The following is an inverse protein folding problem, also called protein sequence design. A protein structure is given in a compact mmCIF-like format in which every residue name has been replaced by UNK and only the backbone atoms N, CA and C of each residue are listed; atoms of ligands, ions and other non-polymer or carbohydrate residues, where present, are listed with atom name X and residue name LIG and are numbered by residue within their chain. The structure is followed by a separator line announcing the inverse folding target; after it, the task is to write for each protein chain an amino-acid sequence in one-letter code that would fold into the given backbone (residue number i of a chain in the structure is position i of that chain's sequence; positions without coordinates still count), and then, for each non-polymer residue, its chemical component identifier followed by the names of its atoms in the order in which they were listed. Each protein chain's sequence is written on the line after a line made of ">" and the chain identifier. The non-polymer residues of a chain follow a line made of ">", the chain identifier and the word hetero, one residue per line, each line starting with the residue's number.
data_IF_243651068263
#
_entry.id   IF_243651068263
#
_cell.length_a   1.000
_cell.length_b   1.000
_cell.length_c   1.000
_cell.angle_alpha   90.00
_cell.angle_beta   90.00
_cell.angle_gamma   90.00
#
_symmetry.space_group_name_H-M   'P 1'
#
loop_
_entity.id
_entity.type
_entity.pdbx_description
1 polymer ?
#
# COMPACT_ATOMS: atom_id res chain seq x y z
N UNK A 1 67.54 6.63 -20.29
CA UNK A 1 67.20 7.27 -19.82
C UNK A 1 65.94 6.40 -19.16
N UNK A 2 65.90 5.44 -18.04
CA UNK A 2 65.25 4.55 -17.66
C UNK A 2 63.94 5.25 -17.13
N UNK A 3 63.23 5.30 -17.37
CA UNK A 3 61.78 5.94 -16.24
C UNK A 3 61.67 5.62 -14.67
N UNK A 4 61.57 5.94 -14.11
CA UNK A 4 61.19 5.65 -12.70
C UNK A 4 59.98 4.45 -12.52
N UNK A 5 60.06 3.43 -11.57
CA UNK A 5 58.19 2.79 -11.69
C UNK A 5 57.19 3.61 -11.33
N UNK A 6 56.25 3.46 -11.61
CA UNK A 6 54.94 4.33 -11.23
C UNK A 6 54.82 3.52 -9.81
N UNK A 7 54.73 4.62 -8.88
CA UNK A 7 54.22 4.67 -7.44
C UNK A 7 52.38 4.92 -7.12
N UNK A 8 51.98 3.77 -7.04
CA UNK A 8 50.36 3.97 -7.09
C UNK A 8 49.91 5.27 -5.97
N UNK A 9 48.86 6.03 -5.83
CA UNK A 9 48.70 6.97 -4.70
C UNK A 9 48.58 6.05 -3.70
N UNK A 10 48.79 6.89 -2.81
CA UNK A 10 48.55 6.43 -1.23
C UNK A 10 46.68 6.28 -1.09
N UNK A 11 46.55 5.04 -0.53
CA UNK A 11 44.92 4.75 -0.13
C UNK A 11 44.78 5.76 0.93
N UNK A 12 43.78 6.44 0.63
CA UNK A 12 43.06 7.24 1.17
C UNK A 12 42.43 6.88 2.99
N UNK A 13 42.95 7.44 4.08
CA UNK A 13 42.37 6.55 5.47
C UNK A 13 41.14 6.81 5.81
N UNK A 14 41.18 5.35 5.90
CA UNK A 14 39.46 4.98 6.12
C UNK A 14 39.36 5.36 7.67
N UNK A 15 37.81 5.83 7.43
CA UNK A 15 37.18 6.46 8.60
C UNK A 15 36.80 5.68 10.04
N UNK A 16 37.64 6.11 10.96
CA UNK A 16 37.29 5.07 12.31
C UNK A 16 35.81 4.74 12.59
N UNK A 17 36.17 3.20 12.32
CA UNK A 17 34.81 2.13 12.38
C UNK A 17 34.16 2.62 13.98
N UNK A 18 33.06 3.05 14.31
CA UNK A 18 32.08 3.29 15.58
C UNK A 18 31.51 2.17 15.86
N UNK A 19 32.43 1.74 17.04
CA UNK A 19 32.02 0.31 17.29
C UNK A 19 30.92 0.17 17.97
N UNK A 20 29.72 1.39 18.27
CA UNK A 20 28.79 1.25 18.76
C UNK A 20 27.62 1.57 17.23
N UNK A 21 27.18 0.79 16.78
CA UNK A 21 26.23 1.13 15.89
C UNK A 21 24.93 0.49 16.26
N UNK A 22 24.28 1.04 16.47
CA UNK A 22 22.78 0.09 17.30
C UNK A 22 21.91 -0.19 16.32
N UNK A 23 22.29 0.33 14.87
CA UNK A 23 21.42 0.13 13.58
C UNK A 23 21.65 -1.85 12.82
N UNK A 24 23.07 -1.79 13.45
CA UNK A 24 23.58 -2.74 12.55
C UNK A 24 23.43 -4.49 13.15
N UNK A 25 22.73 -4.45 14.49
CA UNK A 25 21.76 -5.60 15.01
C UNK A 25 21.32 -6.39 13.91
N UNK A 26 22.18 -8.02 13.84
CA UNK A 26 21.43 -8.85 12.97
C UNK A 26 19.80 -9.14 13.61
N UNK A 27 18.89 -9.37 12.31
CA UNK A 27 17.47 -9.31 12.71
C UNK A 27 17.80 -10.48 13.69
N UNK A 28 16.71 -11.07 14.81
CA UNK A 28 16.22 -12.44 15.23
C UNK A 28 16.43 -13.46 14.39
N UNK A 29 16.70 -14.63 14.43
CA UNK A 29 16.83 -15.45 13.28
C UNK A 29 14.92 -16.31 13.50
N UNK A 30 14.52 -15.61 12.63
CA UNK A 30 12.74 -16.46 12.86
C UNK A 30 12.92 -18.23 13.18
N UNK A 31 12.11 -18.65 14.09
CA UNK A 31 12.40 -19.80 13.77
C UNK A 31 10.70 -19.58 12.63
N UNK A 32 11.03 -20.99 11.81
CA UNK A 32 9.78 -21.40 11.30
C UNK A 32 8.39 -21.41 12.44
N UNK A 33 7.32 -21.50 11.79
CA UNK A 33 6.30 -21.73 12.68
C UNK A 33 6.01 -23.21 12.92
N UNK A 34 6.48 -23.81 14.03
CA UNK A 34 6.68 -25.14 14.29
C UNK A 34 5.40 -25.67 14.49
N UNK A 35 4.62 -26.41 13.50
CA UNK A 35 3.50 -27.60 14.27
C UNK A 35 4.10 -28.70 14.98
N UNK A 36 3.52 -27.99 16.21
CA UNK A 36 2.91 -29.02 17.07
C UNK A 36 2.67 -30.23 16.83
N UNK A 37 3.03 -31.26 17.42
CA UNK A 37 2.50 -32.85 17.42
C UNK A 37 0.85 -32.53 17.88
N UNK A 38 -0.01 -33.16 17.01
CA UNK A 38 -1.32 -33.38 17.22
C UNK A 38 -1.91 -33.39 18.56
N UNK A 39 -3.08 -32.22 18.80
CA UNK A 39 -3.52 -32.77 20.34
C UNK A 39 -4.32 -34.10 20.98
N UNK A 40 -4.48 -35.07 21.94
CA UNK A 40 -5.22 -36.23 22.01
C UNK A 40 -5.80 -36.18 22.70
N UNK A 41 -6.86 -37.30 21.91
CA UNK A 41 -8.36 -36.92 22.11
C UNK A 41 -8.77 -36.97 23.45
N UNK A 42 -9.42 -35.68 23.71
CA UNK A 42 -10.34 -35.22 25.01
C UNK A 42 -9.67 -34.21 26.30
N UNK A 43 -8.38 -33.15 25.55
CA UNK A 43 -8.49 -32.23 25.96
C UNK A 43 -8.83 -30.85 25.56
N UNK A 44 -9.24 -29.80 26.38
CA UNK A 44 -9.92 -28.84 26.04
C UNK A 44 -8.67 -27.60 24.82
N UNK A 45 -9.00 -27.03 24.14
CA UNK A 45 -7.95 -26.12 23.39
C UNK A 45 -7.19 -25.18 24.67
N UNK A 46 -6.15 -25.27 23.95
CA UNK A 46 -5.20 -24.30 25.21
C UNK A 46 -4.54 -22.98 23.87
N UNK A 47 -5.88 -21.98 23.73
CA UNK A 47 -5.63 -20.45 22.99
C UNK A 47 -4.67 -20.05 23.85
N UNK A 48 -3.02 -20.47 22.35
CA UNK A 48 -1.64 -19.77 22.78
C UNK A 48 -2.09 -18.48 21.92
N UNK A 49 -2.19 -17.07 22.65
CA UNK A 49 -2.60 -15.77 22.63
C UNK A 49 -1.26 -15.12 22.58
N UNK A 50 -0.79 -14.50 21.64
CA UNK A 50 0.70 -13.72 22.37
C UNK A 50 0.89 -12.98 23.67
N UNK A 51 1.33 -13.28 24.49
CA UNK A 51 2.18 -12.66 25.58
C UNK A 51 1.46 -11.37 25.79
N UNK A 52 0.60 -11.12 26.84
CA UNK A 52 0.22 -9.77 27.33
C UNK A 52 1.63 -8.35 27.70
N UNK A 53 1.89 -7.59 26.91
CA UNK A 53 2.66 -6.25 27.12
C UNK A 53 2.72 -6.31 28.60
N UNK A 54 4.31 -6.02 29.20
CA UNK A 54 4.33 -5.39 30.32
C UNK A 54 3.60 -4.71 30.98
N UNK A 55 2.62 -4.75 32.16
CA UNK A 55 1.95 -3.29 32.67
C UNK A 55 0.58 -3.61 32.43
N UNK A 56 -0.17 -4.45 31.70
CA UNK A 56 -1.66 -5.04 31.98
C UNK A 56 -1.93 -5.62 32.90
N UNK A 57 -2.92 -5.57 34.03
CA UNK A 57 -3.68 -6.78 34.47
C UNK A 57 -4.27 -7.92 34.10
N UNK A 58 -3.53 -8.91 34.67
CA UNK A 58 -4.49 -10.17 33.58
C UNK A 58 -6.19 -9.81 33.77
N UNK A 59 -6.85 -9.67 32.77
CA UNK A 59 -8.34 -10.07 33.34
C UNK A 59 -8.87 -11.50 33.36
N UNK A 60 -9.15 -11.87 34.70
CA UNK A 60 -9.71 -13.15 35.54
C UNK A 60 -11.57 -13.40 34.44
N UNK A 61 -11.43 -14.13 33.69
CA UNK A 61 -12.48 -14.27 33.12
C UNK A 61 -13.52 -15.00 34.34
N UNK A 62 -14.48 -14.24 34.28
CA UNK A 62 -15.48 -14.82 35.52
C UNK A 62 -15.78 -16.26 35.00
N UNK A 63 -16.39 -17.01 36.03
CA UNK A 63 -16.58 -18.30 36.13
C UNK A 63 -17.85 -18.48 34.98
N UNK A 64 -18.28 -19.26 34.33
CA UNK A 64 -18.98 -19.43 33.28
C UNK A 64 -20.65 -19.34 34.01
N UNK A 65 -22.04 -18.79 33.53
CA UNK A 65 -23.24 -19.34 34.22
C UNK A 65 -23.59 -20.50 33.93
N UNK A 66 -23.68 -21.30 35.37
CA UNK A 66 -24.45 -22.67 35.17
C UNK A 66 -25.78 -22.87 34.46
N UNK A 67 -25.96 -24.28 33.76
CA UNK A 67 -27.24 -24.09 32.81
C UNK A 67 -28.49 -24.48 34.11
N UNK A 68 -29.07 -23.89 34.52
CA UNK A 68 -30.71 -24.35 34.98
C UNK A 68 -30.67 -23.50 36.07
N UNK A 69 -30.12 -21.79 36.35
CA UNK A 69 -30.54 -21.13 37.59
C UNK A 69 -31.96 -20.80 36.62
N UNK A 70 -33.23 -20.60 37.77
CA UNK A 70 -34.54 -19.42 37.26
C UNK A 70 -33.98 -18.49 37.69
N UNK A 71 -35.12 -17.41 37.25
CA UNK A 71 -34.71 -15.90 37.54
C UNK A 71 -35.11 -15.17 39.31
N UNK A 72 -34.34 -15.09 40.01
CA UNK A 72 -34.94 -14.80 41.63
C UNK A 72 -35.96 -13.39 41.44
N UNK A 73 -36.98 -13.82 41.56
CA UNK A 73 -38.16 -12.35 42.37
C UNK A 73 -38.39 -11.48 41.90
N UNK A 74 -39.74 -11.55 41.13
CA UNK A 74 -40.46 -10.18 41.64
C UNK A 74 -40.36 -9.34 42.83
N UNK A 75 -40.14 -8.17 43.22
CA UNK A 75 -40.48 -7.35 44.52
C UNK A 75 -41.34 -7.64 45.68
N UNK A 76 -41.59 -7.56 46.80
CA UNK A 76 -42.47 -7.30 48.22
C UNK A 76 -43.60 -6.21 48.08
N UNK A 77 -44.54 -6.38 48.34
CA UNK A 77 -45.58 -5.21 48.18
C UNK A 77 -44.97 -4.87 49.71
N UNK A 78 -44.65 -3.15 49.60
CA UNK A 78 -44.71 -2.30 51.01
C UNK A 78 -45.85 -2.77 52.07
N UNK A 79 -45.14 -2.23 53.36
CA UNK A 79 -45.77 -2.97 54.28
C UNK A 79 -46.75 -1.02 54.95
N UNK A 80 -47.69 -1.39 55.66
CA UNK A 80 -48.41 -0.27 55.93
C UNK A 80 -47.94 0.49 57.17
N UNK A 81 -47.06 1.88 57.18
CA UNK A 81 -46.86 2.50 58.42
C UNK A 81 -45.52 3.47 58.32
N UNK A 82 -45.26 3.67 57.17
CA UNK A 82 -44.15 4.51 57.29
C UNK A 82 -44.19 6.41 56.88
N UNK A 83 -44.06 7.01 57.34
CA UNK A 83 -44.21 8.36 57.31
C UNK A 83 -43.84 9.11 56.15
N UNK A 84 -44.30 10.39 55.58
CA UNK A 84 -44.00 10.74 54.41
C UNK A 84 -42.78 11.43 54.07
N UNK A 85 -41.89 10.43 52.92
CA UNK A 85 -40.74 10.40 52.59
C UNK A 85 -41.20 11.95 51.50
N UNK A 86 -40.04 13.17 51.91
CA UNK A 86 -40.42 14.22 51.05
C UNK A 86 -40.02 14.23 49.77
N UNK A 87 -40.71 15.44 48.84
CA UNK A 87 -40.77 14.99 47.78
C UNK A 87 -39.32 15.78 47.01
N UNK A 88 -38.60 14.38 46.58
CA UNK A 88 -37.54 14.67 46.08
C UNK A 88 -37.77 15.09 44.58
N UNK A 89 -36.68 15.99 44.19
CA UNK A 89 -36.56 16.59 42.55
C UNK A 89 -36.54 15.72 41.96
N UNK A 90 -37.48 15.34 40.44
CA UNK A 90 -37.09 14.46 39.54
C UNK A 90 -35.73 14.15 39.13
N UNK A 91 -34.70 13.60 39.58
CA UNK A 91 -33.76 13.11 38.93
C UNK A 91 -33.93 12.86 37.86
N UNK A 92 -33.90 13.86 37.06
CA UNK A 92 -33.69 13.28 35.14
C UNK A 92 -32.57 12.17 35.04
N UNK A 93 -32.71 10.86 35.13
CA UNK A 93 -32.41 9.99 34.72
C UNK A 93 -31.57 10.00 33.23
N UNK A 94 -29.99 10.39 33.24
CA UNK A 94 -29.70 10.39 32.03
C UNK A 94 -29.88 9.08 31.30
N UNK A 95 -30.45 8.75 30.41
CA UNK A 95 -30.33 7.42 30.05
C UNK A 95 -28.83 7.15 29.59
N UNK A 96 -28.82 5.44 30.02
CA UNK A 96 -27.53 4.27 30.10
C UNK A 96 -26.56 5.28 28.56
N UNK A 97 -25.08 5.70 28.88
CA UNK A 97 -24.44 5.47 27.82
C UNK A 97 -24.52 4.14 27.06
N UNK A 98 -25.07 4.18 25.94
CA UNK A 98 -25.00 3.10 25.33
C UNK A 98 -23.69 3.09 24.63
N UNK A 99 -22.77 2.81 24.79
CA UNK A 99 -21.39 2.84 24.10
C UNK A 99 -22.07 2.16 22.44
N UNK A 100 -21.28 3.14 21.81
CA UNK A 100 -22.14 2.67 20.28
C UNK A 100 -21.81 1.68 19.89
N UNK A 101 -22.01 0.62 19.78
CA UNK A 101 -21.69 -1.23 19.45
C UNK A 101 -20.30 -0.87 18.84
N UNK A 102 -19.09 -1.48 19.46
CA UNK A 102 -17.90 -1.20 18.66
C UNK A 102 -17.79 -2.84 18.26
N UNK A 103 -18.47 -3.01 16.70
CA UNK A 103 -18.15 -4.07 16.20
C UNK A 103 -19.83 -4.38 15.13
N UNK A 104 -19.89 -3.69 13.88
CA UNK A 104 -19.68 -4.40 12.53
C UNK A 104 -19.58 -3.01 11.72
N UNK A 105 -18.67 -2.50 11.51
CA UNK A 105 -18.66 -1.62 9.67
C UNK A 105 -19.83 -2.50 8.97
N UNK A 106 -20.56 -1.52 8.52
CA UNK A 106 -21.22 -2.57 7.03
C UNK A 106 -20.34 -2.97 6.19
N UNK A 107 -20.21 -4.40 5.94
CA UNK A 107 -19.35 -5.03 5.29
C UNK A 107 -19.59 -4.25 4.14
N UNK A 108 -18.17 -3.32 3.37
CA UNK A 108 -18.03 -2.55 2.68
C UNK A 108 -17.93 -3.89 1.12
N UNK A 109 -19.15 -4.41 0.59
CA UNK A 109 -19.23 -4.89 -0.64
C UNK A 109 -18.12 -4.57 -1.75
N UNK A 110 -16.86 -4.41 -1.63
CA UNK A 110 -15.81 -4.12 -2.54
C UNK A 110 -15.21 -5.14 -2.77
N UNK A 111 -14.01 -5.99 -4.12
CA UNK A 111 -13.33 -6.72 -4.09
C UNK A 111 -11.60 -6.23 -4.33
N UNK A 112 -11.52 -5.59 -3.14
CA UNK A 112 -10.37 -4.40 -2.58
C UNK A 112 -9.09 -5.29 -3.90
N UNK A 113 -9.05 -6.69 -3.46
CA UNK A 113 -7.90 -7.17 -4.03
C UNK A 113 -8.00 -7.30 -5.81
N UNK A 114 -8.87 -7.57 -6.27
CA UNK A 114 -9.67 -8.08 -7.61
C UNK A 114 -9.73 -6.61 -8.40
N UNK A 115 -9.98 -5.69 -7.37
CA UNK A 115 -9.66 -3.90 -8.24
C UNK A 115 -8.54 -3.24 -8.70
N UNK A 116 -7.34 -4.34 -7.56
CA UNK A 116 -5.66 -3.81 -7.85
C UNK A 116 -5.30 -4.04 -9.18
N UNK A 117 -5.70 -5.73 -9.21
CA UNK A 117 -5.38 -6.88 -10.19
C UNK A 117 -5.62 -6.29 -11.53
N UNK A 118 -7.32 -5.86 -11.35
CA UNK A 118 -8.02 -5.47 -12.50
C UNK A 118 -6.82 -3.92 -12.96
N UNK A 119 -7.06 -3.02 -12.23
CA UNK A 119 -5.80 -1.70 -12.67
C UNK A 119 -4.88 -2.24 -13.15
N UNK A 120 -3.58 -2.96 -12.18
CA UNK A 120 -2.64 -3.64 -12.63
C UNK A 120 -2.69 -4.10 -14.24
N UNK A 121 -3.88 -5.07 -14.56
CA UNK A 121 -3.89 -5.41 -16.00
C UNK A 121 -4.36 -4.41 -16.95
N UNK A 122 -5.12 -3.16 -16.56
CA UNK A 122 -5.50 -2.69 -17.48
C UNK A 122 -4.46 -1.51 -17.86
N UNK A 123 -3.76 -1.38 -16.53
CA UNK A 123 -2.44 -0.32 -16.63
C UNK A 123 -0.79 -0.71 -17.67
N UNK A 124 -1.06 -2.26 -17.89
CA UNK A 124 -0.37 -3.28 -18.95
C UNK A 124 -0.57 -2.76 -20.03
N UNK A 125 -2.31 -2.59 -20.51
CA UNK A 125 -2.73 -2.88 -21.78
C UNK A 125 -2.34 -1.17 -22.24
N UNK A 126 -2.32 -0.05 -21.52
CA UNK A 126 -2.55 1.14 -21.74
C UNK A 126 -0.77 1.48 -21.82
N UNK A 127 -0.08 1.29 -21.31
CA UNK A 127 1.48 1.06 -21.06
C UNK A 127 2.04 0.40 -22.37
N UNK A 128 1.53 -0.49 -23.07
CA UNK A 128 1.74 -1.12 -24.38
C UNK A 128 0.98 -0.35 -25.34
N UNK A 129 -0.24 0.04 -25.43
CA UNK A 129 -0.57 1.52 -26.66
C UNK A 129 -0.10 2.39 -26.36
N UNK A 130 0.56 3.03 -25.22
CA UNK A 130 1.52 3.53 -25.40
C UNK A 130 2.64 3.89 -25.83
N UNK A 131 3.65 2.34 -25.99
CA UNK A 131 4.89 2.25 -26.65
C UNK A 131 4.50 1.90 -28.04
N UNK A 132 3.19 1.25 -28.43
CA UNK A 132 3.31 1.04 -30.18
C UNK A 132 3.06 2.58 -30.54
N UNK A 133 2.59 3.50 -29.61
CA UNK A 133 2.30 5.36 -30.27
C UNK A 133 3.31 5.56 -30.32
N UNK A 134 4.18 5.77 -29.23
CA UNK A 134 5.86 6.42 -29.18
C UNK A 134 6.23 5.71 -30.42
N UNK A 135 6.28 4.26 -30.38
CA UNK A 135 7.30 3.36 -31.86
C UNK A 135 6.81 4.23 -33.01
N UNK A 136 5.56 4.25 -33.19
CA UNK A 136 4.76 4.77 -34.39
C UNK A 136 5.58 5.66 -34.73
N UNK A 137 5.92 6.89 -33.63
CA UNK A 137 5.94 8.47 -33.98
C UNK A 137 7.08 8.99 -33.36
N UNK A 138 8.10 7.79 -33.02
CA UNK A 138 9.46 8.77 -32.21
C UNK A 138 10.36 9.15 -33.65
N UNK A 139 10.28 9.27 -34.87
CA UNK A 139 11.08 10.00 -35.81
C UNK A 139 10.50 11.29 -35.82
N UNK A 140 9.58 11.61 -35.61
CA UNK A 140 8.91 12.96 -36.08
C UNK A 140 8.72 13.33 -34.85
N UNK A 141 9.12 13.01 -33.37
CA UNK A 141 8.27 13.61 -32.50
C UNK A 141 9.92 14.75 -32.06
N UNK A 142 9.31 16.09 -31.57
CA UNK A 142 10.30 16.97 -30.83
C UNK A 142 10.13 16.32 -29.58
N UNK A 143 11.05 16.94 -28.65
CA UNK A 143 11.50 16.68 -26.84
C UNK A 143 10.11 17.29 -26.42
N UNK A 144 9.54 18.49 -27.00
CA UNK A 144 8.26 18.58 -26.37
C UNK A 144 6.75 17.59 -26.85
N UNK A 145 7.54 17.12 -27.77
CA UNK A 145 5.96 16.15 -28.21
C UNK A 145 6.24 14.79 -27.42
N UNK A 146 7.36 14.29 -27.05
CA UNK A 146 7.72 13.29 -26.43
C UNK A 146 7.29 13.49 -24.80
N UNK A 147 7.31 14.41 -24.35
CA UNK A 147 7.15 14.75 -23.07
C UNK A 147 5.49 15.09 -22.87
N UNK A 148 5.30 15.85 -23.31
CA UNK A 148 3.69 15.91 -23.44
C UNK A 148 2.76 14.55 -23.86
N UNK A 149 3.31 13.33 -24.53
CA UNK A 149 3.02 12.60 -24.65
C UNK A 149 3.23 11.30 -23.30
N UNK A 150 4.02 11.51 -23.01
CA UNK A 150 3.94 10.58 -21.61
C UNK A 150 3.14 11.30 -20.29
N UNK A 151 3.25 12.65 -20.68
CA UNK A 151 1.97 13.37 -19.43
C UNK A 151 0.58 13.00 -19.84
N UNK A 152 0.36 12.52 -20.68
CA UNK A 152 -1.00 12.49 -21.31
C UNK A 152 -1.08 10.62 -21.21
N UNK A 153 -0.02 10.22 -21.33
CA UNK A 153 -0.06 8.61 -20.73
C UNK A 153 -0.17 8.53 -19.39
N UNK A 154 0.35 8.98 -18.64
CA UNK A 154 0.40 9.05 -17.36
C UNK A 154 -1.11 9.72 -16.96
N UNK A 155 -1.80 10.89 -17.44
CA UNK A 155 -2.88 11.36 -16.93
C UNK A 155 -4.21 10.20 -17.55
N UNK A 156 -4.15 9.66 -18.76
CA UNK A 156 -4.83 8.45 -19.40
C UNK A 156 -4.48 7.01 -18.54
N UNK A 157 -3.53 6.64 -18.01
CA UNK A 157 -3.56 5.55 -17.24
C UNK A 157 -3.85 5.83 -16.06
N UNK A 158 -3.57 6.93 -15.52
CA UNK A 158 -4.01 7.17 -13.76
C UNK A 158 -5.84 7.18 -14.26
N UNK A 159 -6.18 7.68 -15.10
CA UNK A 159 -7.56 7.78 -14.91
C UNK A 159 -8.23 7.05 -15.32
N UNK A 160 -7.93 5.77 -16.11
CA UNK A 160 -8.55 4.62 -16.46
C UNK A 160 -8.16 3.56 -15.08
N UNK A 161 -6.82 3.69 -14.36
CA UNK A 161 -7.16 2.90 -13.48
C UNK A 161 -8.06 2.91 -12.23
N UNK A 162 -7.77 4.66 -11.91
CA UNK A 162 -8.84 5.03 -11.18
C UNK A 162 -10.38 4.66 -11.09
N UNK A 163 -10.52 4.69 -12.37
CA UNK A 163 -12.18 4.52 -12.28
C UNK A 163 -12.50 2.98 -12.25
N UNK A 164 -11.41 2.50 -12.40
CA UNK A 164 -11.79 1.32 -12.61
C UNK A 164 -11.35 0.06 -10.87
N UNK A 165 -10.96 0.88 -10.40
CA UNK A 165 -10.78 0.99 -9.25
C UNK A 165 -11.61 1.36 -8.20
N UNK A 166 -11.91 2.19 -8.56
CA UNK A 166 -13.54 3.04 -7.44
C UNK A 166 -14.58 1.88 -8.04
N UNK A 167 -14.46 1.87 -9.15
CA UNK A 167 -16.25 0.83 -9.31
C UNK A 167 -16.00 -0.85 -8.43
N UNK A 168 -14.42 -1.39 -8.73
CA UNK A 168 -14.91 -2.37 -8.29
C UNK A 168 -14.24 -2.51 -6.59
N UNK A 169 -13.35 -1.48 -6.01
CA UNK A 169 -12.88 -1.60 -4.88
C UNK A 169 -13.64 -0.69 -4.14
N UNK A 170 -14.36 0.17 -4.48
CA UNK A 170 -15.50 1.01 -3.74
C UNK A 170 -15.33 1.72 -2.58
N UNK A 171 -15.06 1.57 -1.21
CA UNK A 171 -14.21 2.42 -0.66
C UNK A 171 -12.82 1.65 0.26
N UNK A 172 -12.48 0.81 -0.47
CA UNK A 172 -11.69 0.03 0.40
C UNK A 172 -10.40 1.24 0.33
N UNK A 173 -9.68 2.11 1.02
CA UNK A 173 -8.32 2.42 1.09
C UNK A 173 -7.03 2.12 0.40
N UNK A 174 -7.16 1.01 1.04
CA UNK A 174 -6.76 -0.14 0.07
C UNK A 174 -5.99 -0.37 -1.27
N UNK A 175 -7.16 -0.48 -1.72
CA UNK A 175 -7.61 -0.55 -3.71
C UNK A 175 -7.33 0.99 -3.85
N UNK A 176 -7.59 1.57 -3.48
CA UNK A 176 -7.48 3.18 -3.52
C UNK A 176 -5.96 3.72 -3.56
N UNK A 177 -5.26 3.35 -2.89
CA UNK A 177 -3.39 3.27 -2.57
C UNK A 177 -2.56 2.45 -3.59
N UNK A 178 -3.14 1.13 -3.95
CA UNK A 178 -2.81 0.26 -4.68
C UNK A 178 -3.00 0.27 -6.10
N UNK A 179 -3.93 1.53 -6.18
CA UNK A 179 -4.76 2.03 -7.99
C UNK A 179 -3.53 2.56 -8.26
N UNK A 180 -3.31 3.93 -6.80
CA UNK A 180 -2.39 4.88 -7.18
C UNK A 180 -0.86 4.58 -7.12
N UNK A 181 -0.17 3.56 -6.70
CA UNK A 181 0.72 3.04 -7.32
C UNK A 181 1.26 2.19 -8.25
N UNK A 182 -0.14 1.79 -8.84
CA UNK A 182 -0.04 0.94 -10.09
C UNK A 182 0.46 1.89 -11.07
N UNK A 183 -0.68 2.85 -11.17
CA UNK A 183 -1.17 3.78 -12.13
C UNK A 183 0.51 4.40 -12.63
N UNK A 184 0.91 5.14 -10.96
CA UNK A 184 2.07 4.92 -11.03
C UNK A 184 3.79 4.58 -11.86
N UNK A 185 3.41 3.41 -11.25
CA UNK A 185 4.28 2.14 -12.23
C UNK A 185 3.96 2.19 -13.60
N UNK A 186 2.75 2.01 -13.63
CA UNK A 186 2.28 1.72 -15.71
C UNK A 186 2.71 2.85 -16.10
N UNK A 187 3.21 4.37 -15.80
CA UNK A 187 3.72 5.27 -16.22
C UNK A 187 5.13 5.35 -16.55
N UNK A 188 5.87 4.39 -15.35
CA UNK A 188 7.22 4.61 -15.37
C UNK A 188 7.39 3.02 -16.06
N UNK A 189 6.98 2.03 -16.38
CA UNK A 189 6.93 1.26 -16.88
C UNK A 189 6.46 1.40 -18.45
N UNK A 190 5.55 2.20 -19.09
CA UNK A 190 5.36 2.53 -20.28
C UNK A 190 6.25 3.19 -20.72
N UNK A 191 7.40 4.75 -19.80
CA UNK A 191 8.39 5.26 -20.91
C UNK A 191 9.36 4.07 -20.80
N UNK A 192 9.96 3.76 -19.56
CA UNK A 192 10.98 2.41 -19.88
C UNK A 192 10.84 1.62 -20.64
N UNK A 193 10.23 0.89 -21.09
CA UNK A 193 9.72 -0.04 -22.20
C UNK A 193 9.79 0.45 -23.46
N UNK A 194 9.53 1.55 -23.43
CA UNK A 194 9.65 2.30 -25.30
C UNK A 194 11.38 2.33 -25.07
N UNK A 195 12.12 2.75 -24.44
CA UNK A 195 13.49 2.61 -24.85
C UNK A 195 14.28 1.62 -25.38
N UNK A 196 14.28 0.15 -24.98
CA UNK A 196 14.87 -1.11 -25.36
C UNK A 196 14.13 -1.12 -27.23
N UNK A 197 12.52 -0.75 -27.00
CA UNK A 197 12.37 -0.90 -28.41
C UNK A 197 12.66 0.02 -29.59
N UNK A 198 12.59 1.40 -28.94
CA UNK A 198 13.04 2.43 -30.01
C UNK A 198 14.62 1.63 -30.70
N UNK A 199 15.17 1.33 -29.64
CA UNK A 199 16.82 1.07 -30.14
C UNK A 199 16.81 -0.63 -30.43
N UNK A 200 15.93 -1.32 -30.71
CA UNK A 200 15.87 -2.65 -31.15
C UNK A 200 15.17 -1.82 -32.61
N UNK A 201 14.47 -0.97 -33.09
CA UNK A 201 13.88 -0.30 -34.43
C UNK A 201 14.89 0.40 -35.09
N UNK A 202 15.96 1.37 -34.02
CA UNK A 202 16.75 2.55 -34.70
C UNK A 202 17.98 1.89 -35.32
N UNK A 203 18.43 0.71 -34.39
CA UNK A 203 19.78 0.24 -34.67
C UNK A 203 19.52 -0.95 -35.45
N UNK A 204 19.54 -1.86 -34.06
CA UNK A 204 19.34 -3.64 -34.82
C UNK A 204 18.26 -4.03 -33.01
N UNK A 205 17.87 -5.52 -33.65
CA UNK A 205 17.56 -6.46 -32.55
C UNK A 205 18.22 -6.67 -31.43
N UNK A 206 20.33 -7.29 -31.98
CA UNK A 206 20.34 -7.60 -31.30
C UNK A 206 21.15 -6.11 -30.46
N UNK A 207 21.08 -4.80 -30.41
CA UNK A 207 20.72 -3.76 -29.37
C UNK A 207 20.35 -3.71 -28.56
N UNK A 208 19.03 -4.61 -28.07
CA UNK A 208 18.80 -4.50 -27.00
C UNK A 208 19.54 -5.65 -26.24
N UNK A 209 20.33 -6.66 -26.55
CA UNK A 209 21.43 -7.60 -26.09
C UNK A 209 22.43 -7.19 -25.35
N UNK A 210 22.82 -6.05 -26.33
CA UNK A 210 24.82 -4.86 -25.97
C UNK A 210 24.09 -3.93 -25.05
N UNK A 211 22.80 -3.67 -24.67
CA UNK A 211 22.69 -2.82 -24.10
C UNK A 211 22.30 -3.28 -23.03
N UNK A 212 21.90 -4.77 -22.49
CA UNK A 212 21.35 -5.39 -21.49
C UNK A 212 22.97 -5.46 -20.57
N UNK A 213 24.14 -6.31 -21.37
CA UNK A 213 25.45 -6.54 -21.84
C UNK A 213 26.21 -4.81 -21.03
N UNK A 214 26.05 -4.20 -21.57
CA UNK A 214 27.08 -2.59 -21.69
C UNK A 214 26.15 -1.83 -19.80
N UNK A 215 24.91 -1.48 -19.94
CA UNK A 215 24.07 -0.79 -19.38
C UNK A 215 22.43 -1.30 -19.03
N UNK A 216 22.30 -2.47 -18.60
CA UNK A 216 20.84 -2.80 -18.32
C UNK A 216 20.07 -1.91 -16.99
N UNK A 217 20.45 -0.92 -16.52
CA UNK A 217 19.71 0.30 -16.32
C UNK A 217 19.39 1.68 -17.36
N UNK A 218 19.87 1.09 -18.39
CA UNK A 218 19.97 2.23 -19.15
C UNK A 218 18.65 3.01 -19.62
N UNK A 219 17.35 2.12 -19.49
CA UNK A 219 15.74 2.46 -19.68
C UNK A 219 15.62 3.87 -18.11
N UNK A 220 15.66 3.09 -17.23
CA UNK A 220 15.44 3.95 -15.75
C UNK A 220 16.30 5.22 -15.66
N UNK A 221 17.50 5.19 -16.08
CA UNK A 221 18.82 6.44 -16.08
C UNK A 221 17.79 7.23 -17.51
N UNK A 222 17.89 6.89 -18.40
CA UNK A 222 17.08 7.66 -19.32
C UNK A 222 15.58 8.06 -19.11
N UNK A 223 14.52 7.38 -18.02
CA UNK A 223 14.02 8.31 -17.45
C UNK A 223 14.52 9.30 -16.45
N UNK A 224 15.16 8.98 -15.51
CA UNK A 224 15.44 9.83 -14.28
C UNK A 224 16.28 11.55 -15.34
N UNK A 225 17.18 11.10 -16.59
CA UNK A 225 18.20 12.20 -16.59
C UNK A 225 17.84 12.76 -17.90
N UNK A 226 17.91 13.99 -17.88
CA UNK A 226 17.96 14.65 -19.23
C UNK A 226 19.17 14.76 -19.95
N UNK A 227 19.13 13.62 -21.65
CA UNK A 227 20.74 13.23 -22.33
C UNK A 227 21.34 14.69 -22.37
N UNK A 228 20.64 15.97 -22.57
CA UNK A 228 21.34 17.13 -23.20
C UNK A 228 21.78 17.81 -22.11
N UNK A 229 21.24 17.77 -21.10
CA UNK A 229 21.94 19.14 -19.65
C UNK A 229 22.40 18.27 -19.09
N UNK A 230 22.48 16.87 -18.63
CA UNK A 230 23.41 16.16 -18.17
C UNK A 230 22.52 16.26 -16.47
N UNK A 231 21.38 16.91 -16.06
CA UNK A 231 20.60 16.76 -15.14
C UNK A 231 19.48 16.04 -14.74
N UNK A 232 18.52 16.00 -14.02
CA UNK A 232 17.30 15.79 -13.89
C UNK A 232 15.99 15.95 -14.42
N UNK A 233 15.96 15.00 -15.29
CA UNK A 233 14.36 15.24 -15.56
C UNK A 233 13.06 15.61 -14.73
N UNK A 234 12.86 16.61 -14.48
CA UNK A 234 11.52 16.84 -13.56
C UNK A 234 10.15 16.51 -13.76
N UNK A 235 10.19 16.62 -15.45
CA UNK A 235 8.94 15.74 -15.88
C UNK A 235 8.75 13.96 -15.83
N UNK A 236 9.73 13.71 -15.56
CA UNK A 236 9.87 12.32 -15.05
C UNK A 236 8.73 11.77 -13.64
N UNK A 237 9.35 12.29 -12.88
CA UNK A 237 8.44 12.59 -11.16
C UNK A 237 7.59 12.68 -11.36
N UNK A 238 7.32 14.10 -12.59
CA UNK A 238 5.59 14.45 -12.11
C UNK A 238 4.72 14.30 -12.58
N UNK A 239 4.74 13.21 -14.01
CA UNK A 239 4.09 12.24 -14.65
C UNK A 239 3.63 11.38 -13.61
N UNK A 240 4.48 10.56 -12.72
CA UNK A 240 4.20 9.73 -11.48
C UNK A 240 3.26 10.40 -10.38
N UNK A 241 3.50 11.47 -10.09
CA UNK A 241 2.43 12.13 -9.39
C UNK A 241 1.22 12.71 -9.92
N UNK A 242 1.24 12.94 -11.14
CA UNK A 242 0.27 13.44 -12.20
C UNK A 242 -0.90 11.88 -12.18
N UNK A 243 -0.13 10.92 -12.68
CA UNK A 243 -1.05 9.57 -12.42
C UNK A 243 -1.68 8.76 -11.29
N UNK A 244 -1.11 9.01 -9.85
CA UNK A 244 -1.01 8.35 -8.75
C UNK A 244 -2.07 9.75 -8.50
N UNK A 245 -1.99 11.21 -8.38
CA UNK A 245 -3.15 12.13 -8.30
C UNK A 245 -4.64 11.41 -8.84
N UNK A 246 -4.34 11.51 -10.03
CA UNK A 246 -5.32 10.95 -10.83
C UNK A 246 -6.16 9.98 -10.63
N UNK A 247 -5.42 8.56 -10.10
CA UNK A 247 -5.68 7.37 -9.82
C UNK A 247 -6.56 7.37 -8.72
N UNK A 248 -5.77 7.93 -7.62
CA UNK A 248 -6.32 7.64 -6.17
C UNK A 248 -7.71 8.89 -6.12
N UNK A 249 -7.76 10.15 -6.81
CA UNK A 249 -9.29 11.46 -6.96
C UNK A 249 -10.20 10.50 -7.64
N UNK A 250 -9.82 10.19 -8.63
CA UNK A 250 -11.15 9.53 -9.08
C UNK A 250 -11.74 8.31 -9.03
N UNK A 251 -10.63 7.09 -8.28
CA UNK A 251 -10.85 5.84 -7.22
C UNK A 251 -11.68 6.01 -6.01
N UNK A 252 -11.54 7.47 -5.25
CA UNK A 252 -12.09 7.67 -4.17
C UNK A 252 -13.61 8.23 -4.62
N UNK A 253 -13.61 9.14 -5.82
CA UNK A 253 -14.78 10.19 -6.08
C UNK A 253 -15.59 8.75 -6.54
N UNK A 254 -15.01 8.18 -6.96
CA UNK A 254 -16.38 7.04 -7.85
C UNK A 254 -16.92 6.12 -6.98
N UNK A 255 -15.81 5.73 -5.81
CA UNK A 255 -16.16 4.52 -4.69
C UNK A 255 -17.19 5.38 -3.71
N UNK A 256 -16.93 6.78 -3.70
CA UNK A 256 -18.00 7.40 -2.80
C UNK A 256 -19.66 7.76 -3.22
N UNK A 257 -19.33 7.44 -4.78
CA UNK A 257 -20.77 8.47 -5.72
C UNK A 257 -22.11 7.06 -5.58
N UNK A 258 -21.54 5.81 -5.65
CA UNK A 258 -22.32 4.44 -5.43
C UNK A 258 -22.96 4.34 -4.23
N UNK A 259 -22.99 5.40 -3.40
CA UNK A 259 -23.77 5.08 -1.64
C UNK A 259 -25.36 6.13 -2.34
N UNK A 260 -25.09 6.97 -3.34
CA UNK A 260 -26.08 7.90 -2.99
C UNK A 260 -27.11 7.29 -3.99
N UNK A 261 -27.15 6.48 -5.04
CA UNK A 261 -28.11 5.68 -6.01
C UNK A 261 -28.39 4.67 -5.13
#
# INVERSE_FOLDING_TARGET
>A
MSQPPFQPPPQPSQPPQNAYNPYTQPAPRQQPPGFGPPPAPGQPPMQVGPPPAPGQAPMQAGPPPAPGQPPMYPGTPPVPGQPPVQPMYPMHFAPPFQAPPFGQQPNASGHPVGAVFLGFFVSVIVSLLYNGLVLATYKDQSLTASHTLYLVHALVNGAIVGCLVGLVGHRSSGAHIGGAVIAALGAFFGFTNSVPLILAESQSPSAIGDMMESDPFLPARAWWNNEIDGGVDWFSPLALLIAAAAAWGLAYLIGKSRRRA
#
